data_IF_739818955797
#
_entry.id   IF_739818955797
#
_cell.length_a   1.000
_cell.length_b   1.000
_cell.length_c   1.000
_cell.angle_alpha   90.00
_cell.angle_beta   90.00
_cell.angle_gamma   90.00
#
_symmetry.space_group_name_H-M   'P 1'
#
loop_
_entity.id
_entity.type
_entity.pdbx_description
1 polymer ?
#
# COMPACT_ATOMS: atom_id res chain seq x y z
N UNK A 1 48.17 10.17 -1.38
CA UNK A 1 46.84 9.50 -1.18
C UNK A 1 46.92 7.96 -0.89
N UNK A 2 47.09 7.52 0.39
CA UNK A 2 48.01 6.02 1.08
C UNK A 2 47.27 5.06 0.62
N UNK A 3 47.93 3.96 -0.15
CA UNK A 3 47.66 2.52 -0.08
C UNK A 3 46.65 1.57 1.10
N UNK A 4 46.42 2.37 2.06
CA UNK A 4 46.11 1.82 2.88
C UNK A 4 43.99 2.51 2.53
N UNK A 5 44.02 3.69 1.58
CA UNK A 5 42.73 4.03 1.30
C UNK A 5 42.27 2.77 0.29
N UNK A 6 43.33 2.56 -0.13
CA UNK A 6 43.06 1.84 -1.67
C UNK A 6 42.02 0.45 -1.08
N UNK A 7 43.65 -0.29 -0.87
CA UNK A 7 43.36 -1.62 0.52
C UNK A 7 41.45 -1.38 1.13
N UNK A 8 41.47 -0.18 1.70
CA UNK A 8 40.33 0.00 2.58
C UNK A 8 39.15 -0.08 2.06
N UNK A 9 39.38 0.53 0.75
CA UNK A 9 38.22 1.09 -0.41
C UNK A 9 37.93 -0.59 -1.26
N UNK A 10 38.84 -1.47 -1.79
CA UNK A 10 38.80 -2.55 -1.79
C UNK A 10 38.13 -3.86 -0.96
N UNK A 11 38.26 -3.98 0.40
CA UNK A 11 38.22 -4.75 1.06
C UNK A 11 36.35 -4.71 1.13
N UNK A 12 36.22 -2.85 1.29
CA UNK A 12 34.74 -2.73 1.33
C UNK A 12 33.97 -2.99 0.49
N UNK A 13 34.21 -2.92 -0.74
CA UNK A 13 33.94 -3.70 -2.29
C UNK A 13 33.35 -5.28 -2.29
N UNK A 14 35.10 -5.84 -1.82
CA UNK A 14 34.71 -7.28 -2.10
C UNK A 14 33.81 -7.85 -0.59
N UNK A 15 33.51 -7.17 0.70
CA UNK A 15 33.06 -8.01 1.28
C UNK A 15 31.29 -7.28 0.92
N UNK A 16 30.60 -6.36 0.45
CA UNK A 16 29.20 -6.33 0.18
C UNK A 16 29.15 -7.03 -1.11
N UNK A 17 29.93 -7.52 -2.50
CA UNK A 17 29.48 -8.23 -2.99
C UNK A 17 29.13 -9.81 -2.89
N UNK A 18 30.00 -10.65 -1.81
CA UNK A 18 29.39 -11.94 -1.17
C UNK A 18 28.39 -11.71 -0.43
N UNK A 19 27.89 -10.72 0.33
CA UNK A 19 26.43 -10.25 0.77
C UNK A 19 25.56 -10.37 0.51
N UNK A 20 25.44 -9.62 -1.06
CA UNK A 20 24.91 -8.93 -2.18
C UNK A 20 24.30 -10.43 -2.68
N UNK A 21 25.41 -11.61 -2.95
CA UNK A 21 25.38 -12.57 -3.58
C UNK A 21 24.15 -13.55 -2.42
N UNK A 22 24.73 -13.50 -1.56
CA UNK A 22 23.58 -14.32 -0.61
C UNK A 22 22.47 -13.53 -0.39
N UNK A 23 21.89 -12.77 -0.54
CA UNK A 23 20.76 -12.02 -0.21
C UNK A 23 19.74 -11.93 -1.52
N UNK A 24 20.88 -12.06 -2.83
CA UNK A 24 19.80 -12.73 -3.89
C UNK A 24 19.96 -14.33 -4.48
N UNK A 25 20.20 -14.40 -3.60
CA UNK A 25 19.92 -16.39 -3.60
C UNK A 25 18.60 -16.59 -3.67
N UNK A 26 18.19 -17.65 -4.24
CA UNK A 26 16.55 -17.83 -3.99
C UNK A 26 15.98 -18.86 -3.39
N UNK A 27 17.23 -19.46 -2.82
CA UNK A 27 17.07 -20.09 -1.24
C UNK A 27 16.95 -19.31 -0.17
N UNK A 28 17.85 -17.73 -0.07
CA UNK A 28 17.29 -17.13 0.96
C UNK A 28 16.00 -16.64 0.63
N UNK A 29 15.72 -16.22 0.00
CA UNK A 29 13.86 -15.72 -0.18
C UNK A 29 13.41 -16.45 0.27
N UNK A 30 13.13 -17.80 -0.58
CA UNK A 30 12.40 -18.70 -0.04
C UNK A 30 11.83 -19.36 1.23
N UNK A 31 13.48 -19.25 2.26
CA UNK A 31 13.51 -19.00 3.15
C UNK A 31 12.44 -18.21 4.33
N UNK A 32 13.31 -17.06 3.84
CA UNK A 32 12.29 -15.64 4.39
C UNK A 32 10.83 -16.16 4.35
N UNK A 33 10.06 -16.44 3.01
CA UNK A 33 8.86 -16.89 2.72
C UNK A 33 7.87 -17.79 3.14
N UNK A 34 8.97 -19.09 3.48
CA UNK A 34 8.47 -20.16 4.40
C UNK A 34 8.28 -19.71 5.82
N UNK A 35 9.38 -18.67 6.91
CA UNK A 35 9.27 -17.94 7.85
C UNK A 35 7.81 -16.92 8.57
N UNK A 36 7.82 -16.68 6.98
CA UNK A 36 6.38 -15.60 7.17
C UNK A 36 5.19 -16.28 7.00
N UNK A 37 5.34 -17.78 6.25
CA UNK A 37 3.70 -18.44 6.00
C UNK A 37 4.00 -18.76 7.88
N UNK A 38 4.95 -19.30 8.07
CA UNK A 38 5.30 -19.69 9.72
C UNK A 38 4.65 -18.79 10.83
N UNK A 39 4.99 -17.81 10.63
CA UNK A 39 4.47 -16.95 11.33
C UNK A 39 2.86 -16.32 11.20
N UNK A 40 2.39 -16.35 10.13
CA UNK A 40 0.83 -15.70 9.93
C UNK A 40 0.37 -17.37 10.22
N UNK A 41 0.53 -18.53 10.68
CA UNK A 41 -0.25 -20.11 11.09
C UNK A 41 -0.19 -19.14 12.67
N UNK A 42 0.97 -19.16 13.35
CA UNK A 42 1.32 -18.74 14.41
C UNK A 42 0.61 -18.01 15.04
N UNK A 43 0.73 -16.78 14.30
CA UNK A 43 -0.89 -15.68 14.91
C UNK A 43 -1.99 -16.07 14.93
N UNK A 44 -2.41 -16.95 13.89
CA UNK A 44 -3.60 -17.56 14.01
C UNK A 44 -4.13 -18.48 14.56
N UNK A 45 -2.99 -19.29 15.48
CA UNK A 45 -3.27 -19.89 16.88
C UNK A 45 -3.31 -19.44 18.05
N UNK A 46 -2.60 -18.42 17.99
CA UNK A 46 -2.30 -17.55 19.22
C UNK A 46 -4.28 -17.07 19.33
N UNK A 47 -4.84 -16.71 18.27
CA UNK A 47 -6.70 -16.62 18.23
C UNK A 47 -7.38 -17.20 19.31
N UNK A 48 -6.68 -18.27 19.38
CA UNK A 48 -7.79 -19.56 20.35
C UNK A 48 -7.43 -19.61 21.37
N UNK A 49 -8.16 -19.18 22.95
CA UNK A 49 -7.91 -19.13 24.09
C UNK A 49 -6.94 -19.98 24.83
N UNK A 50 -7.88 -21.47 24.27
CA UNK A 50 -7.42 -22.61 25.00
C UNK A 50 -6.30 -22.64 24.87
N UNK A 51 -5.67 -22.63 23.27
CA UNK A 51 -4.27 -23.15 22.55
C UNK A 51 -3.29 -22.30 23.50
N UNK A 52 -3.58 -20.52 23.26
CA UNK A 52 -2.66 -19.44 23.51
C UNK A 52 -1.97 -19.62 24.88
N UNK A 53 -3.58 -19.91 26.29
CA UNK A 53 -3.10 -20.33 26.97
C UNK A 53 -2.17 -21.63 27.53
N UNK A 54 -2.79 -22.40 26.92
CA UNK A 54 -1.68 -23.60 27.21
C UNK A 54 -0.17 -23.85 26.80
N UNK A 55 0.00 -22.98 25.77
CA UNK A 55 1.46 -22.77 25.21
C UNK A 55 1.80 -21.97 25.38
N UNK A 56 1.66 -20.75 25.95
CA UNK A 56 2.12 -19.10 26.09
C UNK A 56 3.24 -19.11 25.78
N UNK A 57 4.59 -19.72 26.75
CA UNK A 57 5.75 -19.99 26.61
C UNK A 57 6.24 -20.21 25.21
N UNK A 58 5.80 -20.89 24.52
CA UNK A 58 6.34 -21.38 23.33
C UNK A 58 5.73 -20.79 22.29
N UNK A 59 4.86 -20.06 21.94
CA UNK A 59 4.53 -18.59 21.45
C UNK A 59 5.59 -17.38 21.78
N UNK A 60 6.10 -17.56 23.03
CA UNK A 60 6.91 -16.17 22.96
C UNK A 60 7.86 -16.46 23.02
N UNK A 61 8.59 -17.91 22.68
CA UNK A 61 10.03 -18.10 22.18
C UNK A 61 9.86 -17.89 20.84
N UNK A 62 9.16 -18.74 19.98
CA UNK A 62 8.74 -18.61 18.87
C UNK A 62 9.09 -17.42 17.72
N UNK A 63 7.63 -16.40 18.68
CA UNK A 63 7.71 -14.66 18.28
C UNK A 63 9.02 -13.98 18.28
N UNK A 64 9.98 -14.32 19.54
CA UNK A 64 11.31 -13.81 19.45
C UNK A 64 12.08 -14.25 18.51
N UNK A 65 12.49 -15.42 18.12
CA UNK A 65 13.04 -16.59 17.11
C UNK A 65 12.78 -16.53 15.84
N UNK A 66 11.55 -15.67 15.64
CA UNK A 66 11.07 -15.39 14.04
C UNK A 66 11.30 -13.90 14.13
N UNK A 67 11.32 -12.99 14.72
CA UNK A 67 11.83 -11.81 15.07
C UNK A 67 13.49 -11.26 14.56
N UNK A 68 13.70 -12.11 15.41
CA UNK A 68 15.69 -12.68 15.45
C UNK A 68 16.00 -13.02 13.68
N UNK A 69 15.29 -14.06 13.69
CA UNK A 69 15.51 -14.11 11.98
C UNK A 69 15.66 -12.85 10.98
N UNK A 70 13.82 -12.37 10.83
CA UNK A 70 13.39 -11.34 10.32
C UNK A 70 14.68 -10.37 10.72
N UNK A 71 15.46 -9.73 11.75
CA UNK A 71 16.20 -8.66 11.77
C UNK A 71 17.43 -9.04 11.41
N UNK A 72 18.06 -10.10 11.10
CA UNK A 72 18.93 -10.54 10.61
C UNK A 72 19.24 -10.32 9.37
N UNK A 73 17.81 -11.19 8.90
CA UNK A 73 17.68 -10.77 7.37
C UNK A 73 17.69 -9.41 7.03
N UNK A 74 17.12 -8.67 7.78
CA UNK A 74 17.21 -7.24 7.22
C UNK A 74 18.45 -6.37 7.49
N UNK A 75 19.35 -6.81 8.08
CA UNK A 75 20.37 -6.29 8.61
C UNK A 75 21.59 -7.07 7.07
N UNK A 76 21.05 -8.14 6.95
CA UNK A 76 21.83 -8.31 6.14
C UNK A 76 21.49 -7.76 4.67
N UNK A 77 20.40 -7.37 4.20
CA UNK A 77 19.90 -6.77 3.03
C UNK A 77 20.59 -5.05 2.96
N UNK A 78 20.45 -4.74 4.47
CA UNK A 78 21.00 -3.25 4.73
C UNK A 78 22.53 -2.85 4.43
N UNK A 79 22.98 -3.76 4.73
CA UNK A 79 24.74 -4.42 4.64
C UNK A 79 24.98 -4.10 2.95
N UNK A 80 24.11 -4.95 2.39
CA UNK A 80 24.22 -5.25 1.17
C UNK A 80 24.39 -4.15 0.20
N UNK A 81 23.80 -3.07 0.81
CA UNK A 81 23.07 -1.84 -0.70
C UNK A 81 24.29 -0.92 0.33
N UNK A 82 25.38 -0.21 -0.59
CA UNK A 82 26.20 0.61 -0.22
C UNK A 82 26.16 1.45 -1.68
N UNK A 83 25.70 2.70 -1.44
CA UNK A 83 25.83 3.42 0.25
C UNK A 83 24.82 3.51 0.72
N UNK A 84 24.55 3.20 2.33
CA UNK A 84 23.42 2.86 2.89
C UNK A 84 22.03 3.45 2.94
N UNK A 85 22.20 4.89 2.31
CA UNK A 85 21.02 5.35 2.54
C UNK A 85 19.85 4.89 1.14
N UNK A 86 20.86 4.39 0.50
CA UNK A 86 19.79 3.94 -0.83
C UNK A 86 19.19 2.36 -0.40
N UNK A 87 19.20 1.88 0.77
CA UNK A 87 17.83 1.16 1.14
C UNK A 87 16.95 1.93 1.88
N UNK A 88 17.38 3.37 2.28
CA UNK A 88 15.98 4.04 2.63
C UNK A 88 15.60 4.92 1.44
N UNK A 89 15.37 4.65 0.26
CA UNK A 89 15.09 4.88 -0.81
C UNK A 89 13.84 4.30 -1.52
N UNK A 90 14.23 2.33 -1.21
CA UNK A 90 13.28 1.35 -1.56
C UNK A 90 12.25 1.51 -0.65
N UNK A 91 10.40 1.78 -1.04
CA UNK A 91 9.69 1.55 -0.31
C UNK A 91 9.46 0.50 0.83
N UNK A 92 9.96 -0.54 -0.09
CA UNK A 92 9.48 -2.19 0.62
C UNK A 92 10.84 -2.30 1.34
N UNK A 93 11.78 -1.69 1.62
CA UNK A 93 12.91 -1.39 2.56
C UNK A 93 12.86 -1.11 3.66
N UNK A 94 11.92 0.16 3.59
CA UNK A 94 11.63 1.14 4.55
C UNK A 94 10.26 0.56 5.38
N UNK A 95 9.64 0.13 4.41
CA UNK A 95 8.10 -0.92 5.39
C UNK A 95 8.72 -2.35 6.16
N UNK A 96 9.39 -2.72 5.49
CA UNK A 96 10.14 -4.39 6.11
C UNK A 96 11.15 -3.80 7.58
N UNK A 97 11.69 -2.49 7.65
CA UNK A 97 12.28 -1.70 8.40
C UNK A 97 11.57 -1.05 9.55
N UNK A 98 10.66 -0.79 9.49
CA UNK A 98 9.20 -0.23 10.18
C UNK A 98 8.51 -1.25 11.18
N UNK A 99 8.22 -2.47 10.43
CA UNK A 99 8.03 -3.58 10.75
C UNK A 99 8.35 -4.54 11.70
N UNK A 100 9.58 -4.67 11.28
CA UNK A 100 11.26 -5.09 12.16
C UNK A 100 10.69 -4.27 13.78
N UNK A 101 11.40 -3.10 13.25
CA UNK A 101 11.49 -2.22 14.61
C UNK A 101 10.56 -2.28 15.13
N UNK A 102 8.75 -2.16 14.62
CA UNK A 102 7.75 -1.81 15.47
C UNK A 102 7.34 -3.05 16.76
N UNK A 103 8.25 -4.42 16.30
CA UNK A 103 8.43 -5.51 17.17
C UNK A 103 9.87 -5.49 18.36
N UNK A 104 10.42 -4.82 18.11
CA UNK A 104 11.15 -4.07 19.36
C UNK A 104 10.63 -3.04 20.08
N UNK A 105 10.01 -2.23 19.65
CA UNK A 105 9.59 -1.45 20.49
C UNK A 105 8.49 -1.61 21.47
N UNK A 106 9.05 -1.89 22.32
CA UNK A 106 8.09 -1.62 24.10
C UNK A 106 8.12 -0.17 24.48
N UNK A 107 7.03 0.45 24.01
CA UNK A 107 7.09 1.51 24.66
C UNK A 107 5.76 2.05 25.38
N UNK A 108 5.79 2.06 26.68
CA UNK A 108 5.20 2.83 27.55
C UNK A 108 3.95 2.15 28.05
N UNK A 109 3.34 2.27 28.99
CA UNK A 109 1.83 1.41 29.78
C UNK A 109 0.65 1.74 28.65
N UNK A 110 0.70 2.87 27.71
CA UNK A 110 -0.23 3.77 27.25
C UNK A 110 -0.71 3.44 26.11
N UNK A 111 0.21 2.52 25.32
CA UNK A 111 0.42 1.77 23.89
C UNK A 111 0.59 0.11 23.70
N UNK A 112 0.68 -0.47 24.71
CA UNK A 112 1.13 -1.79 24.98
C UNK A 112 0.52 -2.37 23.92
N UNK A 113 -1.38 -1.96 24.17
CA UNK A 113 -2.42 -2.91 23.42
C UNK A 113 -2.02 -2.56 21.65
N UNK A 114 -2.23 -1.62 21.47
CA UNK A 114 -1.88 -1.69 19.83
C UNK A 114 -0.25 -2.01 19.26
N UNK A 115 1.04 -1.75 19.81
CA UNK A 115 2.06 -2.60 19.78
C UNK A 115 1.80 -3.76 19.77
N UNK A 116 0.97 -4.50 20.16
CA UNK A 116 0.26 -6.07 20.42
C UNK A 116 -0.10 -6.31 19.38
N UNK A 117 -0.96 -5.79 18.89
CA UNK A 117 -1.69 -5.70 17.43
C UNK A 117 -1.12 -5.14 16.30
N UNK A 118 0.34 -4.32 16.18
CA UNK A 118 0.79 -4.29 15.02
C UNK A 118 1.87 -5.21 14.72
N UNK A 119 1.85 -6.48 16.00
CA UNK A 119 2.88 -7.64 15.59
C UNK A 119 2.53 -8.57 14.39
N UNK A 120 0.65 -8.41 14.21
CA UNK A 120 0.14 -8.93 13.33
C UNK A 120 0.37 -8.38 11.83
N UNK A 121 0.93 -7.23 11.58
CA UNK A 121 0.91 -6.53 10.71
C UNK A 121 2.75 -7.20 9.90
N UNK A 122 3.20 -8.09 10.71
CA UNK A 122 4.41 -8.57 10.22
C UNK A 122 3.94 -9.64 8.89
N UNK A 123 3.21 -10.05 9.27
CA UNK A 123 2.22 -11.25 8.02
C UNK A 123 2.25 -10.14 6.46
N UNK A 124 1.90 -9.17 6.80
CA UNK A 124 2.18 -8.05 5.41
C UNK A 124 3.65 -8.28 4.92
N UNK A 125 4.72 -8.71 5.69
CA UNK A 125 5.47 -9.11 5.20
C UNK A 125 5.65 -9.61 3.53
N UNK A 126 4.70 -10.51 4.08
CA UNK A 126 4.52 -11.29 2.18
C UNK A 126 4.17 -10.62 1.60
N UNK A 127 3.64 -9.66 1.57
CA UNK A 127 3.63 -8.11 0.19
C UNK A 127 5.05 -8.16 -0.59
N UNK A 128 5.65 -7.60 0.96
CA UNK A 128 7.37 -7.49 0.40
C UNK A 128 8.46 -8.64 0.09
N UNK A 129 7.95 -9.88 0.64
CA UNK A 129 8.71 -11.01 0.17
C UNK A 129 8.23 -11.45 -1.25
N UNK A 130 7.60 -11.46 -1.63
CA UNK A 130 6.71 -11.71 -3.11
C UNK A 130 7.05 -11.10 -3.98
N UNK A 131 7.54 -11.31 -4.98
CA UNK A 131 7.77 -10.02 -6.14
C UNK A 131 5.91 -9.69 -6.92
N UNK A 132 5.10 -11.42 -7.13
CA UNK A 132 4.03 -10.94 -7.77
C UNK A 132 3.22 -9.74 -6.81
N UNK A 133 3.16 -10.37 -5.89
CA UNK A 133 2.56 -9.58 -4.53
C UNK A 133 2.79 -7.58 -4.45
N UNK A 134 3.99 -7.57 -4.52
CA UNK A 134 4.47 -6.33 -5.06
C UNK A 134 4.19 -5.75 -6.11
N UNK A 135 4.43 -6.02 -6.95
CA UNK A 135 3.70 -5.78 -8.43
C UNK A 135 2.19 -5.18 -8.28
N UNK A 136 1.22 -6.49 -7.47
CA UNK A 136 -0.05 -5.79 -7.47
C UNK A 136 0.04 -4.58 -6.69
N UNK A 137 0.31 -4.53 -5.45
CA UNK A 137 0.52 -3.33 -4.72
C UNK A 137 1.11 -2.03 -5.11
N UNK A 138 1.99 -2.32 -6.37
CA UNK A 138 2.67 -1.05 -6.64
C UNK A 138 1.61 -0.59 -7.70
N UNK A 139 1.01 -1.64 -8.49
CA UNK A 139 -0.08 -0.88 -9.49
C UNK A 139 -1.06 -0.52 -8.89
N UNK A 140 -1.83 -0.81 -7.90
CA UNK A 140 -2.83 0.11 -6.91
C UNK A 140 -2.23 1.12 -7.01
N UNK A 141 -1.53 1.85 -6.24
CA UNK A 141 -0.85 2.59 -5.88
C UNK A 141 -0.32 3.47 -7.05
N UNK A 142 0.02 3.10 -8.00
CA UNK A 142 0.14 4.03 -8.93
C UNK A 142 -0.66 5.05 -9.56
N UNK A 143 -2.50 4.12 -8.93
CA UNK A 143 -3.35 4.47 -9.34
C UNK A 143 -4.33 5.80 -8.80
N UNK A 144 -3.35 5.77 -7.38
CA UNK A 144 -3.85 6.83 -6.68
C UNK A 144 -3.93 8.27 -6.82
N UNK A 145 -2.45 8.65 -7.63
CA UNK A 145 -2.35 10.00 -8.36
C UNK A 145 -3.67 10.74 -9.33
N UNK A 146 -3.67 9.63 -10.33
CA UNK A 146 -4.55 9.80 -11.80
C UNK A 146 -5.86 10.00 -10.33
N UNK A 147 -6.41 10.21 -9.41
CA UNK A 147 -7.31 10.15 -9.01
C UNK A 147 -7.38 11.47 -8.02
N UNK A 148 -6.35 11.92 -7.88
CA UNK A 148 -6.05 13.02 -6.72
C UNK A 148 -6.94 14.98 -6.68
N UNK A 149 -7.23 14.65 -7.78
CA UNK A 149 -8.62 16.07 -8.55
C UNK A 149 -9.78 15.41 -8.23
N UNK A 150 -10.63 14.82 -8.27
CA UNK A 150 -11.49 13.98 -8.37
C UNK A 150 -11.79 13.64 -6.53
N UNK A 151 -10.44 13.08 -5.64
CA UNK A 151 -10.75 12.60 -4.79
C UNK A 151 -10.54 13.87 -3.85
N UNK A 152 -9.89 15.05 -4.18
CA UNK A 152 -10.17 16.18 -3.65
C UNK A 152 -11.72 16.75 -3.30
N UNK A 153 -12.17 16.98 -4.75
CA UNK A 153 -13.58 17.04 -4.70
C UNK A 153 -14.75 16.61 -4.29
N UNK A 154 -14.74 15.49 -3.81
CA UNK A 154 -15.43 14.54 -2.97
C UNK A 154 -14.67 15.10 -1.47
N UNK A 155 -13.91 15.22 -1.27
CA UNK A 155 -13.39 15.01 0.28
C UNK A 155 -13.72 16.53 0.34
N UNK A 156 -13.76 17.99 -0.47
CA UNK A 156 -14.73 19.01 -0.55
C UNK A 156 -16.32 18.82 0.00
N UNK A 157 -16.71 18.19 -0.92
CA UNK A 157 -17.92 17.76 -0.54
C UNK A 157 -18.35 17.01 0.48
N UNK A 158 -17.83 16.17 1.03
CA UNK A 158 -18.05 15.26 2.52
C UNK A 158 -17.93 16.53 3.35
N UNK A 159 -16.94 17.34 3.60
CA UNK A 159 -16.48 18.23 4.39
C UNK A 159 -17.73 19.02 4.81
N UNK A 160 -17.85 19.62 3.60
CA UNK A 160 -19.08 20.58 3.47
C UNK A 160 -20.48 20.30 4.12
N UNK A 161 -20.91 18.46 3.63
CA UNK A 161 -22.29 18.05 4.30
C UNK A 161 -21.92 17.61 5.56
N UNK A 162 -20.36 17.29 6.04
CA UNK A 162 -20.40 16.99 7.61
C UNK A 162 -20.28 18.05 8.51
N UNK A 163 -19.89 19.26 8.08
CA UNK A 163 -20.44 20.22 8.84
C UNK A 163 -21.86 20.68 9.02
N UNK A 164 -22.05 20.23 7.71
CA UNK A 164 -23.81 21.18 7.50
C UNK A 164 -24.68 19.75 8.64
N UNK A 165 -24.21 18.85 8.54
CA UNK A 165 -25.12 17.85 9.32
C UNK A 165 -25.08 17.98 10.48
N UNK A 166 -23.53 18.47 11.44
CA UNK A 166 -23.23 18.46 12.50
C UNK A 166 -24.21 19.85 12.97
N UNK A 167 -24.22 20.91 12.17
CA UNK A 167 -24.84 21.98 12.53
C UNK A 167 -26.38 21.60 12.63
N UNK A 168 -26.74 21.14 11.65
CA UNK A 168 -28.30 20.72 11.95
C UNK A 168 -28.98 19.90 12.23
N UNK A 169 -28.15 19.04 13.03
CA UNK A 169 -28.89 17.44 13.08
C UNK A 169 -28.34 17.07 14.62
N UNK A 170 -27.23 18.02 15.01
CA UNK A 170 -26.28 17.23 16.26
C UNK A 170 -27.26 17.33 17.84
N UNK A 171 -28.45 18.25 18.06
CA UNK A 171 -29.48 18.04 18.88
C UNK A 171 -30.62 16.83 18.69
N UNK A 172 -30.72 16.48 17.29
CA UNK A 172 -31.56 15.87 16.63
C UNK A 172 -31.63 14.00 16.88
N UNK A 173 -30.02 14.05 16.54
CA UNK A 173 -29.56 13.07 16.35
C UNK A 173 -27.97 13.16 16.83
N UNK A 174 -27.61 12.87 18.01
CA UNK A 174 -26.53 12.81 18.45
C UNK A 174 -25.50 11.82 18.41
N UNK A 175 -25.81 11.03 18.14
CA UNK A 175 -25.11 9.37 18.02
C UNK A 175 -24.19 9.47 16.57
N UNK A 176 -25.18 9.85 15.42
CA UNK A 176 -24.65 10.46 14.78
C UNK A 176 -24.41 11.69 14.08
N UNK A 177 -24.67 12.54 14.13
CA UNK A 177 -24.26 14.24 13.90
C UNK A 177 -24.01 14.85 15.50
N UNK A 178 -23.76 14.36 16.22
CA UNK A 178 -22.96 14.98 17.79
C UNK A 178 -21.85 15.89 17.47
N UNK A 179 -21.08 15.86 17.01
CA UNK A 179 -19.95 16.15 16.44
C UNK A 179 -19.04 15.78 14.96
N UNK A 180 -18.44 16.51 14.58
CA UNK A 180 -17.73 16.50 13.38
C UNK A 180 -17.31 15.26 12.49
N UNK A 181 -16.75 14.09 13.30
CA UNK A 181 -16.14 13.14 13.08
C UNK A 181 -16.95 12.29 13.03
N UNK A 182 -18.27 12.45 14.08
CA UNK A 182 -19.33 11.30 13.83
C UNK A 182 -19.89 11.84 12.81
N UNK A 183 -20.11 12.71 12.57
CA UNK A 183 -20.89 12.90 10.97
C UNK A 183 -20.07 12.86 9.89
N UNK A 184 -18.62 12.72 9.43
CA UNK A 184 -18.02 12.48 8.65
C UNK A 184 -18.10 10.69 8.69
N UNK A 185 -18.48 9.98 9.87
CA UNK A 185 -18.69 8.31 9.59
C UNK A 185 -19.90 8.34 9.28
N UNK A 186 -21.10 9.03 9.66
CA UNK A 186 -22.08 8.38 9.02
C UNK A 186 -22.22 8.93 7.62
N UNK A 187 -21.68 9.92 7.45
CA UNK A 187 -21.87 10.52 5.68
C UNK A 187 -20.82 9.38 4.81
N UNK A 188 -19.54 8.48 5.90
CA UNK A 188 -19.49 7.34 4.83
C UNK A 188 -19.99 6.25 4.90
N UNK A 189 -20.77 6.06 6.09
CA UNK A 189 -21.82 4.77 5.81
C UNK A 189 -22.96 5.37 4.26
N UNK A 190 -23.32 6.53 4.88
CA UNK A 190 -24.75 6.75 3.63
C UNK A 190 -24.07 6.70 2.06
N UNK A 191 -22.71 7.20 1.86
CA UNK A 191 -22.17 7.10 0.79
C UNK A 191 -22.21 5.41 0.11
N UNK A 192 -21.87 4.83 1.03
CA UNK A 192 -21.68 3.13 0.63
C UNK A 192 -23.36 2.57 0.43
N UNK A 193 -24.61 3.24 0.83
CA UNK A 193 -26.01 3.29 0.80
C UNK A 193 -26.18 2.03 1.55
N UNK A 194 -25.02 2.10 2.78
CA UNK A 194 -25.42 1.11 4.07
C UNK A 194 -26.67 1.91 4.78
N UNK A 195 -27.76 1.19 5.53
CA UNK A 195 -28.56 1.61 6.05
C UNK A 195 -28.86 2.79 6.00
N UNK A 196 -28.81 4.23 5.10
CA UNK A 196 -28.85 5.37 4.95
C UNK A 196 -30.72 5.61 5.69
N UNK A 197 -31.72 4.81 4.73
CA UNK A 197 -32.43 5.63 5.16
C UNK A 197 -33.60 4.89 6.46
N UNK A 198 -33.31 3.52 6.53
CA UNK A 198 -34.05 3.03 8.01
C UNK A 198 -33.35 3.48 8.87
N UNK A 199 -32.43 3.66 9.55
CA UNK A 199 -31.33 4.10 10.48
C UNK A 199 -31.31 5.58 10.55
N UNK A 200 -30.34 5.53 9.77
CA UNK A 200 -30.36 7.29 9.98
C UNK A 200 -31.69 8.51 9.60
N UNK A 201 -31.89 8.26 7.94
CA UNK A 201 -32.69 9.45 7.74
C UNK A 201 -34.31 9.37 8.36
N UNK A 202 -34.85 7.95 8.50
CA UNK A 202 -36.41 7.62 8.50
C UNK A 202 -36.72 8.27 10.25
N UNK A 203 -35.78 7.75 11.35
CA UNK A 203 -36.13 8.12 12.50
C UNK A 203 -35.43 9.71 12.67
N UNK A 204 -34.40 10.35 11.73
CA UNK A 204 -34.59 11.68 12.17
C UNK A 204 -35.97 12.61 11.40
N UNK A 205 -36.53 11.55 10.46
CA UNK A 205 -37.80 12.64 10.02
C UNK A 205 -38.74 12.95 10.55
N UNK A 206 -38.87 11.78 11.66
CA UNK A 206 -39.84 12.19 13.07
C UNK A 206 -39.52 13.49 13.45
N UNK A 207 -38.33 14.19 14.19
CA UNK A 207 -38.11 15.03 14.78
C UNK A 207 -37.78 15.94 13.59
N UNK A 208 -37.31 16.29 12.65
CA UNK A 208 -37.18 16.89 11.36
C UNK A 208 -37.65 16.83 9.89
N UNK A 209 -38.70 17.46 10.01
CA UNK A 209 -39.45 16.37 8.83
C UNK A 209 -38.90 16.77 7.38
N UNK A 210 -38.26 18.08 7.00
CA UNK A 210 -37.56 18.46 5.81
C UNK A 210 -36.23 17.58 5.34
N UNK A 211 -36.00 16.94 7.22
CA UNK A 211 -34.48 16.43 6.39
C UNK A 211 -34.09 15.60 5.63
N UNK A 212 -34.88 15.17 4.64
CA UNK A 212 -35.02 13.96 3.56
C UNK A 212 -34.43 14.81 2.35
N UNK A 213 -34.31 16.15 2.40
CA UNK A 213 -33.53 17.14 1.10
C UNK A 213 -31.88 17.01 1.52
N UNK A 214 -31.84 16.61 2.51
CA UNK A 214 -30.08 16.86 2.68
C UNK A 214 -29.28 15.48 2.64
N UNK A 215 -30.35 14.31 2.84
CA UNK A 215 -29.94 13.27 2.60
C UNK A 215 -29.81 12.52 1.26
N UNK A 216 -31.55 13.22 0.72
CA UNK A 216 -31.63 13.05 -0.91
C UNK A 216 -30.20 13.56 -1.98
N UNK A 217 -30.05 14.82 -1.25
CA UNK A 217 -29.22 15.80 -2.05
C UNK A 217 -27.51 14.77 -1.74
N UNK A 218 -27.04 14.29 -0.86
CA UNK A 218 -25.79 13.93 -0.46
C UNK A 218 -25.48 12.37 -1.10
N UNK A 219 -26.49 11.51 -1.18
CA UNK A 219 -26.53 10.40 -2.09
C UNK A 219 -26.38 10.72 -3.30
N UNK A 220 -27.52 11.81 -3.97
CA UNK A 220 -27.41 12.07 -5.71
C UNK A 220 -26.23 12.36 -5.95
N UNK A 221 -25.51 13.67 -4.99
CA UNK A 221 -24.23 13.82 -5.25
C UNK A 221 -23.16 12.88 -5.49
N UNK A 222 -23.26 12.21 -3.70
CA UNK A 222 -21.79 11.26 -4.08
C UNK A 222 -21.75 10.20 -4.70
N UNK A 223 -22.96 9.30 -5.21
CA UNK A 223 -23.08 8.48 -5.92
C UNK A 223 -22.75 8.83 -7.36
N UNK A 224 -23.08 10.60 -7.61
CA UNK A 224 -22.63 10.48 -9.17
C UNK A 224 -21.19 10.81 -8.82
N UNK A 225 -20.67 11.66 -8.21
CA UNK A 225 -19.14 11.94 -8.00
C UNK A 225 -18.63 10.20 -8.12
N UNK A 226 -18.83 9.21 -7.18
CA UNK A 226 -18.41 8.09 -6.76
C UNK A 226 -18.36 7.06 -8.48
N UNK A 227 -19.84 7.19 -9.38
CA UNK A 227 -19.76 6.67 -10.56
C UNK A 227 -18.85 7.51 -11.48
N UNK A 228 -18.48 8.98 -11.79
CA UNK A 228 -17.24 9.51 -12.67
C UNK A 228 -16.27 9.05 -12.00
N UNK A 229 -15.87 8.83 -10.99
CA UNK A 229 -14.02 8.23 -10.59
C UNK A 229 -14.51 7.41 -11.37
N UNK A 230 -15.47 6.21 -11.02
CA UNK A 230 -14.94 4.97 -11.73
C UNK A 230 -14.86 4.94 -12.96
N UNK A 231 -15.86 5.87 -13.95
CA UNK A 231 -15.80 5.88 -15.22
C UNK A 231 -14.22 6.81 -15.65
N UNK A 232 -13.69 8.06 -14.85
CA UNK A 232 -12.79 8.12 -15.21
C UNK A 232 -11.44 7.64 -15.01
N UNK A 233 -11.47 6.43 -13.79
CA UNK A 233 -10.38 5.48 -14.08
C UNK A 233 -10.03 4.44 -15.24
N UNK A 234 -11.33 3.85 -15.48
CA UNK A 234 -11.51 3.03 -16.62
C UNK A 234 -11.07 3.75 -18.01
N UNK A 235 -11.90 5.23 -18.17
CA UNK A 235 -11.36 5.55 -19.68
C UNK A 235 -9.69 6.58 -18.94
N UNK A 236 -9.47 6.75 -17.98
CA UNK A 236 -8.24 6.84 -18.13
C UNK A 236 -6.72 5.76 -18.48
N UNK A 237 -7.67 4.08 -17.91
CA UNK A 237 -6.74 3.14 -18.57
C UNK A 237 -6.69 2.60 -19.90
N UNK A 238 -8.23 3.10 -20.28
CA UNK A 238 -7.84 3.04 -21.86
C UNK A 238 -7.42 3.41 -22.99
N UNK A 239 -7.49 5.03 -22.33
CA UNK A 239 -6.52 5.72 -23.30
C UNK A 239 -5.35 5.68 -22.93
N UNK A 240 -4.42 5.54 -21.62
CA UNK A 240 -2.94 4.80 -22.00
C UNK A 240 -2.57 3.90 -22.46
N UNK A 241 -3.62 2.82 -22.40
CA UNK A 241 -3.50 1.63 -23.00
C UNK A 241 -3.64 1.89 -24.81
N UNK A 242 -4.66 2.57 -25.22
CA UNK A 242 -4.22 3.22 -26.70
C UNK A 242 -3.27 3.98 -27.20
N UNK A 243 -2.92 4.87 -26.29
CA UNK A 243 -1.51 6.00 -26.54
C UNK A 243 -0.41 4.86 -26.60
N UNK A 244 -0.20 3.87 -25.73
CA UNK A 244 1.08 3.09 -25.75
C UNK A 244 1.01 2.05 -27.11
N UNK A 245 -0.32 1.39 -27.60
CA UNK A 245 -0.22 1.05 -28.53
C UNK A 245 0.16 1.88 -29.98
N UNK A 246 -0.16 3.13 -29.93
CA UNK A 246 0.14 4.17 -31.07
C UNK A 246 1.57 4.01 -31.07
N UNK A 247 1.80 4.36 -30.22
CA UNK A 247 3.45 4.63 -30.17
C UNK A 247 4.42 3.68 -30.32
N UNK A 248 4.16 2.06 -29.80
CA UNK A 248 4.61 1.04 -30.27
C UNK A 248 4.60 0.65 -31.83
N UNK A 249 3.44 1.05 -32.49
CA UNK A 249 3.01 1.16 -33.87
C UNK A 249 3.44 1.87 -34.74
N UNK A 250 4.50 3.38 -34.40
CA UNK A 250 4.73 4.47 -34.64
C UNK A 250 6.31 3.84 -34.66
N UNK A 251 6.95 3.14 -33.39
CA UNK A 251 8.42 2.19 -33.39
C UNK A 251 8.49 1.82 -34.50
N UNK A 252 7.67 0.57 -34.90
CA UNK A 252 7.61 -0.45 -35.43
C UNK A 252 7.30 0.26 -36.87
N UNK A 253 6.73 1.18 -37.50
CA UNK A 253 6.68 1.63 -38.82
C UNK A 253 8.35 2.57 -38.87
N UNK A 254 8.32 2.78 -37.96
CA UNK A 254 9.72 4.08 -38.31
C UNK A 254 11.14 2.81 -38.30
N UNK A 255 10.95 1.63 -37.28
CA UNK A 255 11.51 0.90 -37.86
C UNK A 255 12.20 0.18 -38.81
N UNK A 256 11.23 -0.29 -39.65
CA UNK A 256 10.71 -0.70 -41.04
C UNK A 256 11.23 -0.29 -42.08
N UNK A 257 11.07 1.64 -41.86
CA UNK A 257 11.49 2.52 -42.80
C UNK A 257 13.22 2.79 -42.71
N UNK A 258 13.67 2.50 -41.54
CA UNK A 258 15.35 2.45 -41.41
C UNK A 258 15.95 1.18 -42.20
N UNK A 259 15.43 -0.02 -41.80
CA UNK A 259 15.62 -1.34 -42.43
C UNK A 259 15.66 -1.19 -44.32
N UNK A 260 14.40 -0.42 -44.55
CA UNK A 260 14.37 -0.50 -46.33
C UNK A 260 15.46 0.70 -46.46
N UNK A 261 15.28 1.71 -46.39
CA UNK A 261 16.46 2.51 -46.40
C UNK A 261 18.02 1.63 -46.15
N UNK A 262 18.09 0.97 -45.35
CA UNK A 262 20.08 0.09 -45.17
C UNK A 262 20.11 -0.85 -46.46
N UNK A 263 18.58 -1.52 -46.92
CA UNK A 263 18.98 -2.20 -47.39
C UNK A 263 18.41 -1.62 -49.32
N UNK A 264 18.15 -0.54 -49.45
CA UNK A 264 18.00 0.42 -50.09
C UNK A 264 20.17 0.66 -50.41
N UNK A 265 20.38 1.76 -49.29
CA UNK A 265 21.79 1.76 -49.80
C UNK A 265 22.63 0.28 -50.32
N UNK A 266 22.70 -0.66 -49.81
CA UNK A 266 23.27 -1.72 -49.94
C UNK A 266 23.19 -2.51 -51.38
N UNK A 267 21.85 -2.61 -51.74
CA UNK A 267 21.56 -2.92 -53.50
C UNK A 267 22.28 -1.70 -54.28
N UNK A 268 22.66 -0.46 -53.94
CA UNK A 268 23.08 0.82 -54.80
C UNK A 268 24.74 0.42 -54.63
N UNK A 269 25.15 0.17 -53.03
CA UNK A 269 26.70 -0.33 -53.18
C UNK A 269 27.00 -1.83 -54.16
N UNK A 270 26.18 -2.84 -54.47
CA UNK A 270 26.26 -3.93 -54.89
C UNK A 270 26.08 -3.60 -56.40
N UNK A 271 25.26 -2.48 -57.02
CA UNK A 271 25.64 -1.98 -58.30
C UNK A 271 26.63 -1.29 -58.50
N UNK A 272 27.51 -0.51 -58.20
CA UNK A 272 28.87 -0.04 -58.82
C UNK A 272 30.01 -1.39 -58.56
#
# INVERSE_FOLDING_TARGET
MSELQAEKQRVRWWSGYWIKKIVEHPLFSNTVIVVILLNAILVGLETYPQIANQHHTLFYIMDRCILAVFTIELGLRLLSEKPFYRFFQDPWNVFDFLLVVSGYVFVGAHFMTVFRVLRILRVLRAISAIPSLRRLVEALILTIPTLGNISLLLGLFFYIFAVTGTTLFAKASPEYFGSLHQSFLTLFQMVTLESWASDIMRPLLEKVPWAWIYFVLFIMMGTFVILNLFVGIIVNKVENIEDTKVDDLYREVHRLRLEIAELKKLIHQAKE
#
